data_IF_786391905365
#
_entry.id   IF_786391905365
#
_cell.length_a   1.000
_cell.length_b   1.000
_cell.length_c   1.000
_cell.angle_alpha   90.00
_cell.angle_beta   90.00
_cell.angle_gamma   90.00
#
_symmetry.space_group_name_H-M   'P 1'
#
loop_
_entity.id
_entity.type
_entity.pdbx_description
1 polymer ?
#
# COMPACT_ATOMS: atom_id res chain seq x y z
N UNK A 1 -22.11 -32.84 -16.60
CA UNK A 1 -21.24 -32.50 -16.01
C UNK A 1 -21.80 -31.10 -16.46
N UNK A 2 -21.82 -29.71 -15.22
CA UNK A 2 -22.18 -28.41 -15.15
C UNK A 2 -20.85 -27.64 -15.83
N UNK A 3 -20.92 -27.33 -17.32
CA UNK A 3 -19.97 -25.95 -17.38
C UNK A 3 -19.74 -25.05 -16.63
N UNK A 4 -18.34 -24.36 -16.74
CA UNK A 4 -18.67 -23.41 -15.95
C UNK A 4 -19.64 -21.70 -16.66
N UNK A 5 -19.62 -22.24 -17.48
CA UNK A 5 -20.68 -21.04 -18.45
C UNK A 5 -21.86 -21.75 -18.35
N UNK A 6 -22.44 -22.56 -17.97
CA UNK A 6 -23.61 -22.73 -17.28
C UNK A 6 -24.07 -22.31 -16.18
N UNK A 7 -23.41 -21.39 -15.41
CA UNK A 7 -23.58 -20.95 -14.17
C UNK A 7 -24.51 -19.92 -14.12
N UNK A 8 -25.46 -19.95 -13.36
CA UNK A 8 -26.39 -18.54 -12.92
C UNK A 8 -25.06 -17.32 -12.63
N UNK A 9 -25.71 -16.18 -13.21
CA UNK A 9 -24.60 -15.17 -13.33
C UNK A 9 -24.13 -14.35 -11.98
N UNK A 10 -25.35 -14.73 -10.42
CA UNK A 10 -24.87 -14.35 -9.59
C UNK A 10 -23.69 -15.61 -8.92
N UNK A 11 -23.48 -16.35 -9.25
CA UNK A 11 -22.10 -17.02 -9.22
C UNK A 11 -21.16 -16.86 -9.87
N UNK A 12 -21.16 -16.64 -11.25
CA UNK A 12 -20.36 -16.13 -11.31
C UNK A 12 -19.57 -14.95 -11.35
N UNK A 13 -20.63 -13.58 -10.42
CA UNK A 13 -20.02 -13.08 -10.11
C UNK A 13 -19.71 -13.01 -8.67
N UNK A 14 -19.91 -13.87 -7.93
CA UNK A 14 -19.27 -14.19 -6.84
C UNK A 14 -17.43 -15.14 -7.00
N UNK A 15 -17.57 -15.46 -8.20
CA UNK A 15 -16.10 -16.52 -8.40
C UNK A 15 -15.42 -15.16 -9.02
N UNK A 16 -15.72 -14.30 -9.49
CA UNK A 16 -15.22 -12.80 -10.06
C UNK A 16 -14.28 -12.28 -8.96
N UNK A 17 -15.85 -11.99 -7.98
CA UNK A 17 -15.49 -10.91 -6.81
C UNK A 17 -14.26 -11.83 -5.91
N UNK A 18 -13.85 -13.47 -5.84
CA UNK A 18 -13.48 -14.19 -4.70
C UNK A 18 -12.06 -13.66 -5.62
N UNK A 19 -12.24 -14.14 -7.17
CA UNK A 19 -10.61 -14.22 -7.69
C UNK A 19 -9.91 -12.64 -7.40
N UNK A 20 -10.79 -11.94 -8.15
CA UNK A 20 -10.41 -10.23 -7.75
C UNK A 20 -9.56 -10.05 -6.05
N UNK A 21 -10.55 -10.54 -5.11
CA UNK A 21 -10.30 -10.48 -3.42
C UNK A 21 -8.96 -11.39 -3.33
N UNK A 22 -8.58 -12.29 -3.93
CA UNK A 22 -7.45 -13.65 -3.71
C UNK A 22 -6.39 -12.90 -3.65
N UNK A 23 -5.73 -12.78 -2.75
CA UNK A 23 -4.45 -12.53 -2.18
C UNK A 23 -3.66 -13.23 -3.33
N UNK A 24 -2.31 -11.98 -3.64
CA UNK A 24 -1.06 -12.86 -4.43
C UNK A 24 -0.50 -13.57 -3.82
N UNK A 25 -0.12 -15.05 -3.71
CA UNK A 25 0.82 -15.64 -3.43
C UNK A 25 2.20 -15.17 -4.06
N UNK A 26 3.31 -15.33 -3.20
CA UNK A 26 4.24 -14.73 -3.50
C UNK A 26 5.41 -15.46 -2.84
N UNK A 27 5.94 -15.84 -3.90
CA UNK A 27 7.40 -17.34 -4.00
C UNK A 27 8.12 -16.85 -2.52
N UNK A 28 8.21 -17.59 -1.44
CA UNK A 28 8.68 -18.09 -0.22
C UNK A 28 10.42 -17.71 -0.40
N UNK A 29 10.88 -17.93 -1.55
CA UNK A 29 12.35 -17.58 -1.89
C UNK A 29 12.68 -16.77 -2.86
N UNK A 30 11.88 -16.00 -2.82
CA UNK A 30 12.20 -14.46 -3.64
C UNK A 30 12.63 -13.12 -2.85
N UNK A 31 13.77 -12.75 -3.80
CA UNK A 31 14.63 -11.51 -2.97
C UNK A 31 13.65 -10.18 -3.42
N UNK A 32 13.50 -9.53 -2.98
CA UNK A 32 14.13 -8.15 -3.03
C UNK A 32 14.77 -7.21 -3.28
N UNK A 33 14.62 -6.75 -4.45
CA UNK A 33 15.98 -5.41 -5.03
C UNK A 33 15.60 -4.05 -4.63
N UNK A 34 16.45 -3.29 -4.08
CA UNK A 34 16.63 -1.84 -4.01
C UNK A 34 16.27 -1.36 -5.33
N UNK A 35 15.17 -0.59 -5.28
CA UNK A 35 14.77 0.47 -6.75
C UNK A 35 15.98 1.52 -6.44
N UNK A 36 16.51 1.63 -7.86
CA UNK A 36 17.20 2.88 -8.44
C UNK A 36 16.34 3.84 -8.39
N UNK A 37 15.31 3.96 -8.12
CA UNK A 37 14.49 5.25 -7.40
C UNK A 37 14.78 6.03 -6.81
N UNK A 38 15.48 7.33 -7.94
CA UNK A 38 15.93 8.57 -7.83
C UNK A 38 14.95 9.26 -6.65
N UNK A 39 13.72 8.57 -6.28
CA UNK A 39 12.75 9.34 -5.56
C UNK A 39 12.91 9.18 -4.07
N UNK A 40 13.62 8.29 -3.71
CA UNK A 40 14.13 8.44 -1.71
C UNK A 40 15.15 8.92 -2.32
N UNK A 41 15.75 9.15 -1.02
CA UNK A 41 17.02 10.13 -0.54
C UNK A 41 18.30 9.34 -0.31
N UNK A 42 17.80 7.81 0.39
CA UNK A 42 18.24 6.68 1.03
C UNK A 42 18.45 5.12 0.48
N UNK A 43 17.54 4.95 -1.23
CA UNK A 43 17.41 3.80 -1.25
C UNK A 43 16.69 2.91 -0.24
N UNK A 44 15.52 3.28 -0.17
CA UNK A 44 15.50 2.44 1.69
C UNK A 44 14.34 1.75 0.83
N UNK A 45 13.69 1.46 -0.39
CA UNK A 45 12.23 0.90 -0.96
C UNK A 45 12.81 -0.16 -1.69
N UNK A 46 12.95 -1.04 -1.40
CA UNK A 46 12.62 -2.79 -1.65
C UNK A 46 11.46 -3.50 -2.33
N UNK A 47 11.63 -3.61 -3.42
CA UNK A 47 10.48 -4.11 -4.45
C UNK A 47 11.07 -5.40 -4.53
N UNK A 48 9.80 -6.43 -4.47
CA UNK A 48 10.28 -7.85 -5.15
C UNK A 48 10.85 -7.69 -6.46
N UNK A 49 11.39 -8.82 -6.63
CA UNK A 49 11.96 -8.63 -8.02
C UNK A 49 11.30 -8.70 -9.13
N UNK A 50 11.32 -8.71 -10.11
CA UNK A 50 9.97 -9.30 -11.33
C UNK A 50 9.84 -10.45 -11.10
N UNK A 51 11.10 -11.46 -11.24
CA UNK A 51 11.29 -13.04 -11.71
C UNK A 51 9.90 -13.32 -10.56
N UNK A 52 10.34 -12.76 -9.14
CA UNK A 52 9.57 -12.87 -8.28
C UNK A 52 7.42 -12.80 -8.38
N UNK A 53 7.51 -11.77 -9.23
CA UNK A 53 6.14 -10.83 -9.36
C UNK A 53 5.65 -11.78 -10.55
N UNK A 54 5.90 -12.62 -10.99
CA UNK A 54 5.96 -13.70 -12.06
C UNK A 54 4.84 -14.47 -11.86
N UNK A 55 4.36 -15.16 -10.89
CA UNK A 55 3.32 -16.32 -10.66
C UNK A 55 2.01 -15.96 -10.88
N UNK A 56 1.52 -16.80 -12.47
CA UNK A 56 0.20 -16.77 -12.40
C UNK A 56 -1.05 -16.17 -11.31
N UNK A 57 -2.20 -15.07 -11.72
CA UNK A 57 -2.47 -15.00 -10.92
C UNK A 57 -3.74 -15.51 -11.41
N UNK A 58 -4.75 -15.73 -10.27
CA UNK A 58 -6.31 -16.21 -10.89
C UNK A 58 -7.41 -14.92 -11.56
N UNK A 59 -6.06 -14.13 -11.82
CA UNK A 59 -6.80 -12.69 -12.70
C UNK A 59 -6.56 -13.32 -14.28
N UNK A 60 -5.94 -14.33 -14.28
CA UNK A 60 -5.32 -15.04 -16.22
C UNK A 60 -6.38 -15.61 -16.23
N UNK A 61 -7.14 -16.26 -15.40
CA UNK A 61 -8.34 -17.48 -15.39
C UNK A 61 -9.50 -16.40 -16.36
N UNK A 62 -9.98 -15.54 -15.26
CA UNK A 62 -11.07 -14.29 -16.07
C UNK A 62 -10.74 -13.66 -17.49
N UNK A 63 -9.10 -13.92 -17.46
CA UNK A 63 -8.81 -13.19 -19.36
C UNK A 63 -8.90 -14.40 -20.39
N UNK A 64 -8.92 -15.62 -20.16
CA UNK A 64 -8.81 -17.05 -20.65
C UNK A 64 -10.08 -17.04 -21.83
N UNK A 65 -11.39 -16.45 -21.16
CA UNK A 65 -12.76 -16.42 -22.02
C UNK A 65 -13.55 -15.29 -22.31
N UNK A 66 -14.18 -14.82 -23.77
CA UNK A 66 -14.08 -13.83 -23.68
C UNK A 66 -15.80 -13.18 -22.99
N UNK A 67 -16.19 -14.48 -22.36
CA UNK A 67 -17.96 -14.24 -22.22
C UNK A 67 -16.69 -14.08 -20.78
N UNK A 68 -16.39 -14.36 -19.77
CA UNK A 68 -15.81 -14.16 -18.61
C UNK A 68 -15.04 -12.99 -18.46
N UNK A 69 -14.90 -12.99 -19.58
CA UNK A 69 -13.81 -11.24 -19.60
C UNK A 69 -15.28 -9.75 -19.62
N UNK A 70 -16.07 -10.41 -20.52
CA UNK A 70 -17.23 -9.40 -20.65
C UNK A 70 -18.09 -9.27 -19.10
N UNK A 71 -18.11 -10.32 -18.68
CA UNK A 71 -18.82 -10.58 -17.04
C UNK A 71 -18.07 -9.77 -16.06
N UNK A 72 -16.55 -10.11 -16.18
CA UNK A 72 -16.29 -9.72 -15.49
C UNK A 72 -16.09 -7.97 -15.13
N UNK A 73 -16.10 -7.32 -16.53
CA UNK A 73 -15.80 -6.35 -17.02
C UNK A 73 -17.06 -5.56 -16.69
N UNK A 74 -18.26 -6.54 -16.78
CA UNK A 74 -19.87 -5.67 -16.50
C UNK A 74 -20.11 -5.69 -14.94
N UNK A 75 -19.71 -6.52 -13.71
CA UNK A 75 -18.94 -6.42 -12.66
C UNK A 75 -18.26 -5.09 -12.07
N UNK A 76 -17.10 -4.64 -12.73
CA UNK A 76 -15.96 -4.12 -12.43
C UNK A 76 -16.83 -2.68 -12.66
N UNK A 77 -17.79 -2.60 -13.63
CA UNK A 77 -18.36 -0.99 -14.16
C UNK A 77 -19.31 -0.50 -13.11
N UNK A 78 -19.52 -2.37 -12.45
CA UNK A 78 -21.12 -1.51 -11.08
C UNK A 78 -20.26 -1.45 -9.93
N UNK A 79 -19.08 -1.71 -9.06
CA UNK A 79 -18.63 -1.80 -8.37
C UNK A 79 -17.90 -0.27 -8.23
N UNK A 80 -18.08 0.06 -6.88
CA UNK A 80 -17.17 1.63 -6.40
C UNK A 80 -15.55 1.17 -6.84
N UNK A 81 -14.71 1.75 -7.69
CA UNK A 81 -13.24 1.87 -7.98
C UNK A 81 -12.13 2.10 -6.19
N UNK A 82 -12.05 0.91 -6.01
CA UNK A 82 -11.05 0.90 -4.64
C UNK A 82 -10.12 0.02 -4.95
N UNK A 83 -8.77 0.98 -4.98
CA UNK A 83 -7.31 0.21 -5.05
C UNK A 83 -7.22 -0.22 -3.37
N UNK A 84 -6.58 -1.13 -3.17
CA UNK A 84 -6.03 -1.84 -1.79
C UNK A 84 -4.44 -1.87 -1.92
N UNK A 85 -3.17 -1.73 -1.50
CA UNK A 85 -1.80 -1.45 -1.23
C UNK A 85 -1.63 -1.55 0.48
N UNK A 86 -0.64 -2.87 0.19
CA UNK A 86 0.03 -2.88 1.63
C UNK A 86 1.84 -2.58 1.81
N UNK A 87 2.09 -1.86 2.49
CA UNK A 87 3.36 -1.72 2.39
C UNK A 87 3.45 -2.02 4.02
N UNK A 88 4.84 -2.64 4.24
CA UNK A 88 5.43 -2.92 5.50
C UNK A 88 6.72 -1.77 6.12
N UNK A 89 6.62 -1.51 6.58
CA UNK A 89 8.01 -0.47 7.18
C UNK A 89 8.72 -1.07 8.16
N UNK A 90 9.97 -1.40 7.44
CA UNK A 90 10.69 -2.62 8.60
C UNK A 90 11.65 -1.03 9.13
N UNK A 91 12.01 -1.51 10.91
CA UNK A 91 12.91 -0.78 11.50
C UNK A 91 12.69 1.02 11.37
N UNK A 92 11.60 1.37 11.24
CA UNK A 92 11.59 2.66 10.64
C UNK A 92 12.26 3.60 9.95
N UNK A 93 12.87 2.32 8.57
CA UNK A 93 13.82 2.53 7.41
C UNK A 93 13.26 2.35 6.52
N UNK A 94 13.25 1.13 6.51
CA UNK A 94 12.75 -0.20 4.77
C UNK A 94 11.49 0.25 4.65
N UNK A 95 11.14 0.16 3.08
CA UNK A 95 9.56 0.11 3.32
C UNK A 95 9.85 -0.50 2.17
N UNK A 96 8.80 -1.38 2.32
CA UNK A 96 8.28 -2.78 1.70
C UNK A 96 7.18 -2.56 1.24
N UNK A 97 6.78 -2.44 -0.18
CA UNK A 97 5.79 -2.90 -1.16
C UNK A 97 5.01 -4.30 -0.48
N UNK A 98 4.54 -4.97 0.05
CA UNK A 98 4.23 -6.30 0.28
C UNK A 98 3.06 -6.86 -1.18
N UNK A 99 3.09 -6.17 -2.30
CA UNK A 99 2.28 -6.66 -3.57
C UNK A 99 1.43 -8.08 -3.38
N UNK A 100 0.49 -8.31 -1.87
CA UNK A 100 -0.51 -9.14 -1.79
C UNK A 100 -1.56 -8.90 -2.30
N UNK A 101 -1.78 -7.39 -2.97
CA UNK A 101 -3.02 -7.07 -3.73
C UNK A 101 -2.47 -6.64 -4.92
N UNK A 102 -2.76 -7.30 -5.90
CA UNK A 102 -2.91 -6.92 -7.49
C UNK A 102 -4.10 -5.29 -7.77
N UNK A 103 -3.84 -4.23 -7.85
CA UNK A 103 -5.17 -3.64 -8.27
C UNK A 103 -5.33 -3.75 -9.57
N UNK A 104 -6.31 -3.90 -9.33
CA UNK A 104 -7.22 -4.00 -10.65
C UNK A 104 -7.53 -3.00 -11.59
N UNK A 105 -6.96 -3.13 -13.00
CA UNK A 105 -7.12 -1.87 -13.91
C UNK A 105 -8.39 -1.46 -13.95
N UNK A 106 -7.97 -0.26 -13.48
CA UNK A 106 -9.50 0.71 -13.41
C UNK A 106 -9.46 1.46 -15.28
N UNK A 107 -10.70 1.37 -15.62
CA UNK A 107 -10.91 2.21 -17.18
C UNK A 107 -11.07 3.51 -16.74
N UNK A 108 -12.07 3.77 -15.39
CA UNK A 108 -12.27 5.24 -15.24
C UNK A 108 -10.49 5.96 -14.72
N UNK A 109 -10.67 6.71 -14.71
CA UNK A 109 -9.58 7.74 -14.58
C UNK A 109 -9.83 8.49 -13.43
N UNK A 110 -11.10 8.14 -12.21
CA UNK A 110 -10.95 8.76 -11.38
C UNK A 110 -11.45 7.39 -10.52
N UNK A 111 -10.80 7.43 -9.64
CA UNK A 111 -10.55 6.59 -8.08
C UNK A 111 -12.24 6.92 -6.81
N UNK A 112 -12.46 6.04 -6.24
CA UNK A 112 -13.09 6.44 -5.39
C UNK A 112 -12.12 6.39 -4.21
N UNK A 113 -11.76 5.51 -3.88
CA UNK A 113 -10.80 5.02 -2.77
C UNK A 113 -9.64 4.59 -2.95
N UNK A 114 -8.65 4.84 -2.59
CA UNK A 114 -7.04 4.36 -2.28
C UNK A 114 -6.86 4.14 -1.17
N UNK A 115 -6.52 2.73 -0.91
CA UNK A 115 -6.54 2.20 0.82
C UNK A 115 -5.06 1.47 0.66
N UNK A 116 -3.96 2.06 1.74
CA UNK A 116 -2.98 1.94 1.90
C UNK A 116 -2.72 1.58 3.13
N UNK A 117 -2.34 0.39 3.27
CA UNK A 117 -2.45 -0.64 4.50
C UNK A 117 -1.10 -1.05 4.88
N UNK A 118 -0.91 -0.09 5.82
CA UNK A 118 0.88 0.06 7.07
C UNK A 118 0.81 -1.15 7.75
N UNK A 119 1.60 -1.21 7.50
CA UNK A 119 2.34 -2.83 8.54
C UNK A 119 4.39 -2.27 9.13
N UNK A 120 3.50 -2.00 10.37
CA UNK A 120 4.77 -1.27 10.61
C UNK A 120 5.37 -2.12 11.78
N UNK A 121 6.71 -3.08 11.71
CA UNK A 121 7.39 -3.85 12.34
C UNK A 121 8.79 -3.74 12.55
N UNK A 122 9.05 -4.25 13.60
CA UNK A 122 10.76 -4.18 13.51
C UNK A 122 11.64 -5.43 13.56
N UNK A 123 12.72 -5.91 13.39
CA UNK A 123 13.29 -7.34 13.33
C UNK A 123 13.77 -7.41 15.08
N UNK A 124 14.27 -8.60 14.88
CA UNK A 124 15.07 -9.12 16.33
C UNK A 124 16.05 -8.54 17.26
N UNK A 125 16.60 -7.84 16.50
CA UNK A 125 17.91 -6.47 16.71
C UNK A 125 17.50 -5.24 17.04
N UNK A 126 16.61 -4.96 16.67
CA UNK A 126 15.82 -3.80 16.34
C UNK A 126 14.86 -3.59 17.54
N UNK A 127 14.75 -4.75 18.37
CA UNK A 127 13.26 -4.93 19.16
C UNK A 127 12.75 -3.73 20.07
N UNK A 128 13.40 -3.34 20.37
CA UNK A 128 13.89 -1.73 21.19
C UNK A 128 13.10 -0.81 20.72
N UNK A 129 12.59 -0.83 19.03
CA UNK A 129 12.26 0.42 18.21
C UNK A 129 10.61 -0.38 18.62
N UNK A 130 10.17 -0.96 18.92
CA UNK A 130 8.75 -1.68 19.16
C UNK A 130 7.71 -0.43 20.34
N UNK A 131 8.53 -0.14 21.16
CA UNK A 131 8.09 1.11 22.18
C UNK A 131 9.08 2.15 21.83
N UNK A 132 9.99 2.32 21.58
CA UNK A 132 10.93 3.53 21.06
C UNK A 132 11.23 3.84 19.95
N UNK A 133 10.71 3.72 19.11
CA UNK A 133 10.67 3.92 17.29
C UNK A 133 11.04 5.60 17.59
N UNK A 134 10.35 6.82 18.49
CA UNK A 134 10.23 7.98 18.57
C UNK A 134 11.85 8.61 18.72
N UNK A 135 12.91 7.95 19.55
CA UNK A 135 14.24 8.24 19.89
C UNK A 135 15.12 8.71 18.68
N UNK A 136 14.87 7.91 17.48
CA UNK A 136 15.65 8.38 16.25
C UNK A 136 15.53 9.92 15.45
N UNK A 137 16.59 10.11 15.23
CA UNK A 137 16.60 11.51 14.92
C UNK A 137 16.01 12.16 13.64
N UNK A 138 15.57 13.44 13.23
CA UNK A 138 14.47 13.38 12.13
C UNK A 138 14.63 13.44 10.69
N UNK A 139 15.56 13.14 10.63
CA UNK A 139 15.98 13.05 9.49
C UNK A 139 16.30 11.74 8.34
N UNK A 140 16.50 10.63 9.13
CA UNK A 140 16.40 9.18 8.97
C UNK A 140 14.93 8.07 8.89
N UNK A 141 13.66 9.03 9.15
CA UNK A 141 12.48 8.67 9.30
C UNK A 141 11.59 8.27 8.35
N UNK A 142 11.28 6.60 7.77
CA UNK A 142 10.42 6.12 6.94
C UNK A 142 9.24 7.27 6.87
N UNK A 143 8.31 7.66 7.55
CA UNK A 143 7.84 8.35 7.28
C UNK A 143 7.84 9.50 6.52
N UNK A 144 9.36 10.02 5.95
CA UNK A 144 9.11 10.96 4.87
C UNK A 144 9.64 10.67 3.57
N UNK A 145 10.12 9.43 4.21
CA UNK A 145 10.17 8.75 2.50
C UNK A 145 8.54 8.16 2.51
N UNK A 146 8.26 7.66 2.74
CA UNK A 146 6.76 7.13 2.52
C UNK A 146 5.80 8.80 2.17
N UNK A 147 5.69 9.84 2.71
CA UNK A 147 5.83 11.49 2.13
C UNK A 147 5.96 10.99 0.82
N UNK A 148 7.58 10.92 0.36
CA UNK A 148 7.76 11.57 -1.00
C UNK A 148 7.29 10.48 -2.11
N UNK A 149 6.98 8.86 -1.43
CA UNK A 149 6.03 7.92 -2.34
C UNK A 149 4.50 8.66 -3.00
N UNK A 150 4.13 9.41 -1.18
CA UNK A 150 2.76 9.65 -1.36
C UNK A 150 2.62 10.81 -2.74
N UNK A 151 3.89 11.91 -2.45
CA UNK A 151 3.91 13.03 -3.29
C UNK A 151 4.23 12.28 -4.70
N UNK A 152 4.78 11.22 -5.37
CA UNK A 152 4.87 10.60 -6.34
C UNK A 152 4.02 10.37 -6.64
N UNK A 153 3.15 9.37 -6.01
CA UNK A 153 1.89 8.81 -6.40
C UNK A 153 0.91 9.97 -6.84
N UNK A 154 0.66 10.79 -6.12
CA UNK A 154 0.00 12.10 -6.82
C UNK A 154 0.25 12.52 -7.83
N UNK A 155 1.54 12.35 -8.23
CA UNK A 155 2.28 13.54 -9.09
C UNK A 155 2.34 13.03 -10.53
N UNK A 156 3.28 12.07 -10.42
CA UNK A 156 3.68 10.63 -11.05
C UNK A 156 2.46 10.21 -11.19
N UNK A 157 1.98 10.44 -12.98
CA UNK A 157 1.56 9.66 -14.43
C UNK A 157 1.67 8.61 -14.61
N UNK A 158 0.92 7.80 -13.69
CA UNK A 158 0.04 6.68 -14.75
C UNK A 158 -0.85 7.61 -15.88
N UNK A 159 -0.94 7.62 -16.80
CA UNK A 159 -1.92 7.80 -18.62
C UNK A 159 -3.59 7.29 -17.35
N UNK A 160 -3.84 6.63 -16.65
CA UNK A 160 -4.99 6.19 -16.20
C UNK A 160 -5.50 6.46 -15.19
N UNK A 161 -4.97 7.42 -14.41
CA UNK A 161 -5.80 7.65 -12.83
C UNK A 161 -5.00 9.61 -12.89
N UNK A 162 -6.41 10.00 -12.90
CA UNK A 162 -6.70 11.88 -12.90
C UNK A 162 -6.97 12.08 -11.55
N UNK A 163 -7.55 11.45 -11.18
CA UNK A 163 -7.96 11.71 -9.91
C UNK A 163 -8.65 10.65 -8.42
N UNK A 164 -8.36 10.89 -7.51
CA UNK A 164 -8.34 9.69 -6.56
C UNK A 164 -9.53 10.60 -5.04
N UNK A 165 -10.82 10.12 -5.42
CA UNK A 165 -11.87 10.90 -4.57
C UNK A 165 -10.98 10.66 -2.73
N UNK A 166 -10.67 9.69 -2.14
CA UNK A 166 -10.25 9.47 -1.00
C UNK A 166 -8.85 8.36 -1.11
N UNK A 167 -8.05 9.42 -0.35
CA UNK A 167 -6.81 8.58 0.21
C UNK A 167 -7.22 8.15 1.69
N UNK A 168 -7.11 6.71 1.93
CA UNK A 168 -6.68 6.31 3.34
C UNK A 168 -5.61 5.42 3.22
N UNK A 169 -5.06 5.94 4.50
CA UNK A 169 -3.72 5.19 5.09
C UNK A 169 -3.89 4.43 6.74
N UNK A 170 -3.90 2.89 6.65
CA UNK A 170 -4.50 2.53 8.19
C UNK A 170 -3.52 1.75 8.39
N UNK A 171 -3.63 1.63 9.66
CA UNK A 171 -2.29 1.09 10.50
C UNK A 171 -3.90 -0.12 11.41
N UNK A 172 -3.41 -1.18 11.14
CA UNK A 172 -4.16 -2.26 11.93
C UNK A 172 -3.11 -2.94 13.21
N UNK A 173 -3.53 -2.19 14.24
CA UNK A 173 -2.80 -2.80 15.54
C UNK A 173 -3.53 -4.06 16.08
N UNK A 174 -4.87 -4.03 15.90
CA UNK A 174 -5.59 -5.20 16.47
C UNK A 174 -5.03 -6.93 16.34
N UNK A 175 -4.04 -6.84 14.81
CA UNK A 175 -3.42 -8.01 14.56
C UNK A 175 -2.15 -8.83 15.20
N UNK A 176 -1.88 -7.56 16.29
CA UNK A 176 -0.25 -7.78 17.00
C UNK A 176 -0.40 -8.39 18.50
N UNK A 177 -1.70 -8.87 18.80
CA UNK A 177 -1.66 -9.88 20.21
C UNK A 177 -1.15 -8.89 20.92
N UNK A 178 -0.12 -9.37 21.87
CA UNK A 178 0.80 -8.85 22.90
C UNK A 178 2.28 -8.35 22.77
N UNK A 179 2.28 -7.90 21.47
CA UNK A 179 3.48 -7.65 20.45
C UNK A 179 4.83 -8.64 20.08
N UNK A 180 4.61 -10.13 20.87
CA UNK A 180 5.54 -10.85 20.87
C UNK A 180 5.85 -12.18 20.14
N UNK A 181 4.29 -11.73 19.09
CA UNK A 181 3.84 -12.73 18.12
C UNK A 181 4.65 -12.33 16.99
N UNK A 182 5.57 -13.20 15.93
CA UNK A 182 5.88 -12.66 14.88
C UNK A 182 4.92 -12.73 13.86
N UNK A 183 4.99 -11.00 12.79
CA UNK A 183 4.05 -11.45 12.08
C UNK A 183 4.40 -12.45 11.01
N UNK A 184 3.41 -12.97 10.28
CA UNK A 184 3.57 -14.06 9.71
C UNK A 184 3.96 -13.61 7.94
N UNK A 185 4.78 -14.32 7.24
CA UNK A 185 5.19 -15.00 5.99
C UNK A 185 4.32 -14.15 4.60
N UNK A 186 3.08 -14.68 5.37
CA UNK A 186 1.81 -14.36 4.23
C UNK A 186 1.59 -12.54 4.38
N UNK A 187 2.07 -11.70 5.55
CA UNK A 187 1.62 -10.76 6.04
C UNK A 187 2.70 -9.29 5.27
N UNK A 188 4.32 -9.96 5.33
CA UNK A 188 5.07 -9.61 5.33
C UNK A 188 5.69 -10.48 4.52
N UNK A 189 5.37 -10.83 3.35
CA UNK A 189 6.40 -11.55 2.61
C UNK A 189 7.89 -11.01 1.90
N UNK A 190 9.24 -11.85 1.63
CA UNK A 190 9.89 -11.76 0.82
C UNK A 190 10.90 -10.55 1.92
N UNK A 191 11.69 -11.53 2.93
CA UNK A 191 12.19 -10.15 4.04
C UNK A 191 13.60 -10.76 3.44
N UNK A 192 14.24 -11.18 2.14
CA UNK A 192 15.27 -11.03 2.37
C UNK A 192 15.71 -9.81 1.18
N UNK A 193 16.87 -9.34 0.98
CA UNK A 193 17.19 -8.39 0.09
C UNK A 193 18.39 -8.50 -0.37
N UNK A 194 18.36 -7.94 -2.25
CA UNK A 194 19.40 -8.88 -2.55
C UNK A 194 20.69 -8.25 -2.98
N UNK A 195 22.08 -8.11 -2.29
CA UNK A 195 22.93 -7.86 -2.47
C UNK A 195 22.81 -7.24 -0.13
N UNK A 196 22.18 -7.97 0.50
CA UNK A 196 22.19 -7.64 1.73
C UNK A 196 21.71 -8.75 2.54
N UNK A 197 22.74 -9.67 1.77
CA UNK A 197 22.16 -10.59 2.75
C UNK A 197 22.96 -11.16 3.74
N UNK A 198 23.56 -10.45 4.75
CA UNK A 198 23.60 -10.02 5.85
C UNK A 198 23.02 -9.52 7.23
N UNK A 199 21.75 -8.68 6.41
CA UNK A 199 20.63 -8.50 7.17
C UNK A 199 19.54 -9.57 7.04
N UNK A 200 19.04 -10.04 8.46
CA UNK A 200 18.17 -11.03 8.93
C UNK A 200 16.83 -10.35 9.53
N UNK A 201 15.92 -10.34 7.86
CA UNK A 201 14.55 -9.98 8.76
C UNK A 201 13.30 -10.73 8.31
N UNK A 202 14.13 -12.39 8.70
CA UNK A 202 13.27 -13.67 8.67
C UNK A 202 11.87 -13.33 10.00
N UNK A 203 12.70 -12.76 11.15
CA UNK A 203 11.77 -12.36 12.68
C UNK A 203 11.26 -11.61 12.30
N UNK A 204 10.03 -11.07 12.29
CA UNK A 204 9.38 -9.63 12.34
C UNK A 204 8.57 -9.74 13.30
N UNK A 205 8.79 -7.92 13.89
CA UNK A 205 7.69 -8.38 15.25
C UNK A 205 6.31 -6.73 14.89
N UNK A 206 5.75 -6.96 15.80
CA UNK A 206 4.56 -5.54 15.26
C UNK A 206 4.94 -4.55 16.07
N UNK A 207 4.64 -3.34 16.02
CA UNK A 207 5.20 -2.22 16.52
C UNK A 207 3.51 -1.89 17.98
N UNK A 208 3.96 -1.22 18.75
CA UNK A 208 2.68 -1.01 19.53
C UNK A 208 1.66 -0.12 19.39
N UNK A 209 0.99 0.13 19.91
CA UNK A 209 -0.61 1.28 19.38
C UNK A 209 0.25 2.22 20.06
N UNK A 210 0.77 2.92 20.68
CA UNK A 210 1.36 4.16 20.77
C UNK A 210 2.11 4.76 20.22
N UNK A 211 3.11 3.78 19.81
CA UNK A 211 4.44 4.28 18.66
C UNK A 211 3.45 4.30 17.11
N UNK A 212 2.88 3.68 16.90
CA UNK A 212 2.08 3.39 15.63
C UNK A 212 0.86 4.73 15.81
N UNK A 213 0.50 4.85 16.68
CA UNK A 213 -0.45 6.32 16.90
C UNK A 213 0.73 7.53 16.19
N UNK A 214 1.90 7.65 16.98
CA UNK A 214 2.96 8.42 16.69
C UNK A 214 3.90 8.55 15.49
N UNK A 215 3.87 7.52 14.89
CA UNK A 215 4.22 7.37 13.30
C UNK A 215 3.03 8.09 12.45
N UNK A 216 2.03 7.53 12.73
CA UNK A 216 0.53 7.88 11.79
C UNK A 216 0.61 9.84 11.95
N UNK A 217 0.78 10.00 13.26
CA UNK A 217 0.46 11.89 13.27
C UNK A 217 1.81 12.30 12.62
N UNK A 218 2.93 12.00 12.86
CA UNK A 218 3.93 12.17 12.12
C UNK A 218 3.68 12.61 10.31
N UNK A 219 3.32 11.20 10.02
CA UNK A 219 2.81 10.99 8.57
C UNK A 219 1.74 12.22 8.29
N UNK A 220 1.03 12.38 8.96
CA UNK A 220 -0.06 13.57 8.93
C UNK A 220 -0.07 15.00 8.77
N UNK A 221 1.07 15.06 9.65
CA UNK A 221 2.01 16.61 9.99
C UNK A 221 3.14 16.63 8.45
N UNK A 222 3.59 15.91 8.06
CA UNK A 222 4.16 15.64 6.68
C UNK A 222 3.84 15.93 5.40
N UNK A 223 2.74 15.11 5.89
CA UNK A 223 1.80 14.97 4.18
C UNK A 223 0.74 16.48 4.47
N UNK A 224 0.73 17.09 5.24
CA UNK A 224 0.33 18.55 5.32
C UNK A 224 1.10 19.16 4.42
N UNK A 225 2.20 19.17 5.24
CA UNK A 225 3.53 20.13 5.15
C UNK A 225 3.62 19.84 3.35
N UNK A 226 3.63 19.00 2.81
CA UNK A 226 4.05 18.42 1.77
C UNK A 226 3.18 19.09 0.82
N UNK A 227 1.78 18.72 0.95
CA UNK A 227 0.40 19.53 0.12
C UNK A 227 0.77 20.74 0.07
N UNK A 228 0.91 21.67 1.45
CA UNK A 228 1.14 23.22 1.14
C UNK A 228 2.74 23.88 0.76
N UNK A 229 3.52 22.61 0.33
CA UNK A 229 4.74 23.04 -0.20
C UNK A 229 4.29 22.88 -1.80
N UNK A 230 3.54 21.93 -2.45
CA UNK A 230 3.13 21.71 -3.86
C UNK A 230 2.36 22.78 -4.48
N UNK A 231 1.11 22.76 -2.75
CA UNK A 231 0.39 23.94 -3.85
C UNK A 231 1.36 25.66 -4.08
N UNK A 232 2.01 25.90 -3.66
CA UNK A 232 2.78 26.96 -3.46
C UNK A 232 3.67 26.94 -5.01
N UNK A 233 4.03 25.68 -5.58
CA UNK A 233 4.41 25.60 -6.52
C UNK A 233 3.99 25.33 -8.07
N UNK A 234 3.92 26.62 -8.52
CA UNK A 234 3.36 27.49 -9.95
C UNK A 234 3.78 25.93 -11.14
N UNK A 235 4.85 25.34 -11.25
CA UNK A 235 4.66 24.33 -12.16
C UNK A 235 4.56 23.12 -11.67
N UNK A 236 3.63 22.67 -10.57
CA UNK A 236 2.59 21.36 -10.45
C UNK A 236 1.30 21.60 -10.70
N UNK A 237 0.64 20.58 -11.31
CA UNK A 237 -0.78 20.61 -11.11
C UNK A 237 -1.48 20.66 -9.51
N UNK A 238 -2.50 21.34 -9.15
CA UNK A 238 -2.68 21.38 -8.12
C UNK A 238 -2.83 20.02 -7.29
N UNK A 239 -2.86 19.62 -6.43
CA UNK A 239 -3.23 18.24 -5.14
C UNK A 239 -4.44 18.57 -5.27
N UNK A 240 -4.95 19.61 -5.17
CA UNK A 240 -6.89 19.28 -4.75
C UNK A 240 -7.44 18.98 -6.03
N UNK A 241 -6.83 19.09 -7.50
CA UNK A 241 -7.39 18.12 -8.26
C UNK A 241 -7.21 16.79 -8.66
N UNK A 242 -6.33 16.90 -8.02
CA UNK A 242 -5.69 14.85 -8.08
C UNK A 242 -5.96 14.27 -7.08
N UNK A 243 -6.20 14.94 -5.84
CA UNK A 243 -6.78 13.91 -4.50
C UNK A 243 -7.61 14.87 -3.74
N UNK A 244 -8.92 14.33 -3.36
CA UNK A 244 -10.47 14.85 -2.67
C UNK A 244 -9.79 15.51 -1.33
N UNK A 245 -9.32 14.16 -0.52
CA UNK A 245 -9.27 13.79 1.11
C UNK A 245 -8.00 12.84 1.12
N UNK A 246 -7.27 12.87 2.40
CA UNK A 246 -6.66 11.82 2.83
C UNK A 246 -6.89 11.48 3.98
N UNK A 247 -7.03 10.29 4.55
CA UNK A 247 -7.66 9.89 5.68
C UNK A 247 -6.29 9.12 6.24
N UNK A 248 -6.23 9.48 7.50
CA UNK A 248 -5.55 8.50 9.14
C UNK A 248 -6.27 7.53 9.52
N UNK A 249 -5.51 6.38 9.56
CA UNK A 249 -6.73 5.81 10.55
C UNK A 249 -5.78 4.56 11.42
N UNK A 250 -6.34 4.47 12.51
CA UNK A 250 -5.51 2.89 13.36
C UNK A 250 -6.92 1.93 13.29
N UNK A 251 -6.93 0.75 12.92
CA UNK A 251 -7.98 -0.49 13.60
C UNK A 251 -9.60 0.01 12.58
N UNK A 252 -9.09 0.76 11.28
CA UNK A 252 -10.33 1.04 10.58
C UNK A 252 -11.36 2.52 11.11
N UNK A 253 -10.93 3.42 12.14
CA UNK A 253 -11.12 3.93 12.62
C UNK A 253 -10.29 5.20 12.12
N UNK A 254 -10.90 6.81 12.04
CA UNK A 254 -10.26 8.16 11.27
C UNK A 254 -10.26 8.43 12.49
N UNK A 255 -8.73 8.76 12.61
CA UNK A 255 -7.89 9.77 13.85
C UNK A 255 -8.02 10.94 12.87
N UNK A 256 -7.51 11.35 11.68
CA UNK A 256 -6.76 12.61 11.57
C UNK A 256 -7.66 12.46 10.18
N UNK A 257 -7.74 13.75 9.09
CA UNK A 257 -7.97 13.70 8.43
C UNK A 257 -7.95 15.06 7.01
N UNK A 258 -7.23 15.07 5.73
CA UNK A 258 -7.10 15.94 5.11
C UNK A 258 -7.82 16.37 4.00
N UNK A 259 -8.90 17.18 4.55
CA UNK A 259 -9.75 17.61 3.07
C UNK A 259 -8.80 18.52 2.37
N UNK A 260 -8.04 18.52 1.04
CA UNK A 260 -6.50 18.73 0.31
C UNK A 260 -7.78 20.36 -0.30
N UNK A 261 -8.92 19.84 -0.64
CA UNK A 261 -9.50 21.76 -0.88
C UNK A 261 -9.24 22.46 -0.25
N UNK A 262 -9.91 21.86 0.78
CA UNK A 262 -10.02 23.10 2.07
C UNK A 262 -8.50 23.36 2.64
N UNK A 263 -8.08 22.19 2.98
CA UNK A 263 -6.58 22.80 3.74
C UNK A 263 -5.28 23.81 2.59
N UNK A 264 -5.65 23.70 1.61
CA UNK A 264 -5.25 24.01 0.34
C UNK A 264 -5.63 25.83 0.50
N UNK A 265 -7.00 26.24 0.66
CA UNK A 265 -7.53 27.43 0.56
C UNK A 265 -7.62 28.70 1.83
N UNK A 266 -7.42 27.96 2.81
CA UNK A 266 -6.42 28.93 4.46
C UNK A 266 -5.26 28.89 4.34
#
# INVERSE_FOLDING_TARGET
>A
MTELFDLPTELLFQIIHLVLSSRHSVSPNGLRCRTEWKGTRRNVTCCPSRETLWTPSALNLLLVSQRLYAETMLYLSKKPQSFKFDVAVVNNHWIWPTWRSTPIRSRSHILDRVDIELILSCSQDERNLQTQWMLQPEDACADTELVLLLCQFILLEGPLVTHINTLRINIDTTRYGNGNELISLEEVPLRRINGLAHLDFDKLYPIDYHVSFAFLRRLYTRTGAMLEALQNNPDIELPSQRIGKVLFCIDGKVLMQIDVAKHVAG
#
